data_IF_744471035876
#
_entry.id   IF_744471035876
#
_cell.length_a   1.000
_cell.length_b   1.000
_cell.length_c   1.000
_cell.angle_alpha   90.00
_cell.angle_beta   90.00
_cell.angle_gamma   90.00
#
_symmetry.space_group_name_H-M   'P 1'
#
loop_
_entity.id
_entity.type
_entity.pdbx_description
1 polymer ?
#
# COMPACT_ATOMS: atom_id res chain seq x y z
N UNK A 1 40.30 9.56 -42.70
CA UNK A 1 38.58 9.01 -42.95
C UNK A 1 38.35 7.82 -41.94
N UNK A 2 39.43 7.42 -40.88
CA UNK A 2 38.99 6.63 -39.87
C UNK A 2 38.67 6.91 -38.23
N UNK A 3 38.69 8.09 -38.35
CA UNK A 3 38.07 9.02 -36.88
C UNK A 3 37.01 8.75 -36.59
N UNK A 4 35.82 9.08 -37.88
CA UNK A 4 34.47 9.83 -37.73
C UNK A 4 33.76 8.08 -37.70
N UNK A 5 34.36 6.90 -37.95
CA UNK A 5 33.50 5.84 -37.94
C UNK A 5 33.97 5.21 -36.61
N UNK A 6 34.65 5.08 -35.85
CA UNK A 6 34.80 4.85 -34.21
C UNK A 6 34.05 5.71 -33.52
N UNK A 7 33.53 6.85 -33.73
CA UNK A 7 32.93 7.67 -32.27
C UNK A 7 30.99 7.10 -33.09
N UNK A 8 30.16 6.76 -33.77
CA UNK A 8 29.41 6.73 -34.23
C UNK A 8 29.02 4.83 -33.63
N UNK A 9 30.10 4.36 -33.89
CA UNK A 9 29.91 2.67 -33.06
C UNK A 9 29.32 2.68 -31.37
N UNK A 10 30.37 3.63 -31.25
CA UNK A 10 30.51 3.97 -29.30
C UNK A 10 28.96 4.89 -29.02
N UNK A 11 28.46 5.74 -29.59
CA UNK A 11 27.44 6.56 -29.47
C UNK A 11 26.33 5.71 -29.74
N UNK A 12 26.36 4.34 -30.45
CA UNK A 12 25.33 3.11 -30.91
C UNK A 12 25.24 1.98 -29.41
N UNK A 13 26.48 1.00 -28.39
CA UNK A 13 26.66 0.91 -27.39
C UNK A 13 25.96 1.75 -26.03
N UNK A 14 25.86 2.77 -25.93
CA UNK A 14 25.09 3.21 -24.92
C UNK A 14 23.52 3.71 -25.06
N UNK A 15 23.13 3.50 -26.01
CA UNK A 15 21.14 3.55 -26.18
C UNK A 15 21.18 1.77 -26.46
N UNK A 16 20.85 1.26 -25.09
CA UNK A 16 20.76 -0.53 -25.24
C UNK A 16 20.54 -0.94 -23.75
N UNK A 17 20.57 -0.07 -22.58
CA UNK A 17 20.15 -1.05 -21.45
C UNK A 17 18.58 -0.28 -21.33
N UNK A 18 17.29 -0.66 -21.83
CA UNK A 18 16.27 -0.20 -21.45
C UNK A 18 16.53 -1.73 -20.76
N UNK A 19 15.97 -1.69 -19.49
CA UNK A 19 16.02 -2.98 -18.39
C UNK A 19 14.81 -2.72 -18.84
N UNK A 20 13.67 -3.65 -20.02
CA UNK A 20 12.70 -3.99 -19.46
C UNK A 20 12.66 -4.94 -18.64
N UNK A 21 12.10 -4.31 -17.70
CA UNK A 21 11.26 -5.01 -16.50
C UNK A 21 10.31 -6.12 -17.18
N UNK A 22 10.58 -7.57 -17.04
CA UNK A 22 9.43 -8.34 -17.64
C UNK A 22 8.72 -8.38 -16.69
N UNK A 23 7.40 -7.57 -16.86
CA UNK A 23 6.35 -8.07 -15.82
C UNK A 23 6.36 -8.99 -15.01
N UNK A 24 6.67 -9.97 -13.97
CA UNK A 24 6.43 -10.84 -13.27
C UNK A 24 5.27 -11.41 -13.08
N UNK A 25 5.18 -12.71 -13.40
CA UNK A 25 4.18 -13.21 -13.61
C UNK A 25 3.30 -12.66 -12.43
N UNK A 26 2.15 -12.08 -12.16
CA UNK A 26 1.28 -11.58 -11.35
C UNK A 26 -0.25 -13.10 -10.86
N UNK A 27 -0.01 -12.44 -9.48
CA UNK A 27 -0.62 -14.08 -9.09
C UNK A 27 -2.28 -12.64 -8.59
N UNK A 28 -3.43 -13.52 -8.32
CA UNK A 28 -4.33 -13.66 -7.35
C UNK A 28 -4.44 -13.77 -6.24
N UNK A 29 -4.08 -11.60 -5.25
CA UNK A 29 -3.85 -12.03 -3.90
C UNK A 29 -4.85 -12.21 -3.14
N UNK A 30 -6.55 -12.16 -4.04
CA UNK A 30 -7.67 -12.13 -3.21
C UNK A 30 -8.97 -11.38 -3.97
N UNK A 31 -10.22 -11.77 -4.00
CA UNK A 31 -11.05 -11.71 -4.80
C UNK A 31 -12.40 -11.45 -3.84
N UNK A 32 -13.21 -9.80 -4.15
CA UNK A 32 -14.32 -9.44 -3.60
C UNK A 32 -15.30 -10.23 -4.10
N UNK A 33 -16.07 -11.07 -3.21
CA UNK A 33 -17.30 -11.70 -3.80
C UNK A 33 -18.52 -10.87 -3.51
N UNK A 34 -18.33 -10.15 -2.40
CA UNK A 34 -19.79 -9.44 -1.87
C UNK A 34 -19.49 -7.79 -1.35
N UNK A 35 -20.33 -7.22 -1.53
CA UNK A 35 -20.31 -5.49 -0.98
C UNK A 35 -21.35 -5.72 0.32
N UNK A 36 -20.98 -4.94 1.13
CA UNK A 36 -21.77 -4.76 3.08
C UNK A 36 -22.89 -4.37 2.47
N UNK A 37 -24.30 -4.72 2.81
CA UNK A 37 -25.46 -3.94 2.65
C UNK A 37 -25.56 -2.64 2.89
N UNK A 38 -24.83 -2.17 3.74
CA UNK A 38 -24.81 -0.79 3.90
C UNK A 38 -23.94 0.29 2.70
N UNK A 39 -24.13 -0.27 1.61
CA UNK A 39 -23.07 0.40 0.77
C UNK A 39 -23.89 0.37 -0.38
N UNK A 40 -23.58 1.12 -1.50
CA UNK A 40 -24.30 0.97 -2.95
C UNK A 40 -23.00 1.49 -4.16
N UNK A 41 -22.98 0.81 -4.87
CA UNK A 41 -22.29 1.33 -5.57
C UNK A 41 -22.83 2.15 -6.51
N UNK A 42 -21.82 3.25 -6.86
CA UNK A 42 -22.12 4.72 -7.42
C UNK A 42 -21.69 4.67 -8.80
N UNK A 43 -22.41 4.68 -9.86
CA UNK A 43 -21.80 4.87 -11.36
C UNK A 43 -21.49 6.45 -10.93
N UNK A 44 -20.07 6.25 -11.30
CA UNK A 44 -18.95 7.74 -11.72
C UNK A 44 -18.37 7.30 -13.00
N UNK A 45 -18.24 8.74 -13.51
CA UNK A 45 -17.80 8.76 -15.13
C UNK A 45 -16.13 8.45 -14.92
N UNK A 46 -15.58 7.34 -15.77
CA UNK A 46 -14.56 6.81 -15.78
C UNK A 46 -13.57 7.72 -16.71
N UNK A 47 -13.67 9.32 -16.33
CA UNK A 47 -12.95 10.16 -17.33
C UNK A 47 -11.14 10.21 -16.69
N UNK A 48 -11.06 11.14 -17.09
CA UNK A 48 -9.85 12.02 -16.49
C UNK A 48 -9.96 12.16 -15.11
N UNK A 49 -10.76 13.02 -14.77
CA UNK A 49 -11.08 13.15 -13.10
C UNK A 49 -11.12 12.03 -12.66
N UNK A 50 -11.60 10.90 -12.88
CA UNK A 50 -11.55 9.49 -12.01
C UNK A 50 -10.05 9.00 -12.02
N UNK A 51 -9.52 8.66 -13.06
CA UNK A 51 -8.15 8.14 -13.02
C UNK A 51 -7.03 9.13 -12.34
N UNK A 52 -7.45 10.36 -12.07
CA UNK A 52 -6.34 11.05 -11.16
C UNK A 52 -7.00 11.23 -9.77
N UNK A 53 -7.84 11.02 -9.42
CA UNK A 53 -8.78 10.86 -8.41
C UNK A 53 -7.62 10.19 -7.20
N UNK A 54 -7.27 11.10 -5.71
CA UNK A 54 -6.57 10.35 -4.99
C UNK A 54 -7.33 9.39 -4.33
N UNK A 55 -6.27 8.31 -3.86
CA UNK A 55 -6.74 6.96 -2.76
C UNK A 55 -5.25 7.00 -2.03
N UNK A 56 -5.75 6.29 -0.85
CA UNK A 56 -4.01 5.80 -0.14
C UNK A 56 -4.35 4.44 0.45
N UNK A 57 -3.61 3.16 0.52
CA UNK A 57 -3.80 2.39 1.01
C UNK A 57 -2.24 1.78 1.13
N UNK A 58 -2.47 0.57 2.56
CA UNK A 58 -0.97 0.48 3.13
C UNK A 58 -0.95 -0.96 2.38
N UNK A 59 0.50 -1.51 2.30
CA UNK A 59 0.54 -3.00 2.14
C UNK A 59 1.15 -3.03 3.03
N UNK A 60 0.76 -4.29 3.98
CA UNK A 60 1.44 -4.66 4.82
C UNK A 60 2.40 -5.82 4.98
N UNK A 61 3.71 -6.10 5.47
CA UNK A 61 4.35 -6.74 4.62
C UNK A 61 4.82 -8.04 5.77
N UNK A 62 5.35 -8.75 5.30
CA UNK A 62 5.60 -10.26 6.35
C UNK A 62 6.79 -9.87 7.78
N UNK A 63 6.06 -9.49 8.90
CA UNK A 63 6.94 -9.27 10.00
C UNK A 63 7.33 -10.24 10.06
N UNK A 64 8.66 -9.90 11.28
CA UNK A 64 9.53 -11.13 11.55
C UNK A 64 9.48 -11.23 12.82
N UNK A 65 10.27 -12.71 13.81
CA UNK A 65 10.60 -12.35 15.37
C UNK A 65 9.23 -12.16 15.97
N UNK A 66 8.07 -13.06 15.36
CA UNK A 66 6.56 -12.61 16.17
C UNK A 66 7.01 -13.45 17.06
N UNK A 67 7.37 -14.85 16.96
CA UNK A 67 7.80 -15.72 18.47
C UNK A 67 8.31 -15.03 19.62
N UNK A 68 9.42 -14.14 18.98
CA UNK A 68 10.26 -13.40 20.36
C UNK A 68 9.36 -12.15 20.53
N UNK A 69 8.60 -11.82 19.95
CA UNK A 69 7.64 -10.74 20.32
C UNK A 69 6.90 -11.06 21.53
N UNK A 70 6.05 -12.15 20.79
CA UNK A 70 5.21 -13.30 22.12
C UNK A 70 5.72 -13.09 23.26
N UNK A 71 6.80 -13.96 23.10
CA UNK A 71 7.78 -14.53 24.72
C UNK A 71 8.08 -13.19 25.19
N UNK A 72 8.83 -12.30 24.58
CA UNK A 72 8.64 -10.83 25.55
C UNK A 72 7.49 -10.41 25.84
N UNK A 73 6.60 -9.71 25.05
CA UNK A 73 4.96 -9.79 25.66
C UNK A 73 4.74 -10.47 26.64
N UNK A 74 4.96 -11.69 26.75
CA UNK A 74 4.52 -12.52 28.33
C UNK A 74 5.32 -12.19 28.94
N UNK A 75 6.79 -12.59 29.28
CA UNK A 75 7.81 -11.80 29.73
C UNK A 75 7.31 -10.50 30.80
N UNK A 76 7.20 -9.48 30.06
CA UNK A 76 7.44 -8.23 30.63
C UNK A 76 5.58 -8.02 31.28
N UNK A 77 4.64 -8.74 31.20
CA UNK A 77 3.72 -8.49 31.94
C UNK A 77 3.25 -9.61 32.74
N UNK A 78 4.37 -10.76 32.71
CA UNK A 78 4.08 -11.49 33.89
C UNK A 78 4.90 -11.13 35.80
N UNK A 79 4.03 -10.67 36.30
CA UNK A 79 4.13 -10.03 37.96
C UNK A 79 5.20 -10.75 38.39
N UNK A 80 5.33 -12.30 38.28
CA UNK A 80 6.69 -13.12 39.05
C UNK A 80 7.62 -13.22 37.89
N UNK A 81 7.47 -12.66 36.58
CA UNK A 81 8.50 -12.98 35.90
C UNK A 81 9.91 -11.50 35.69
N UNK A 82 11.22 -11.75 36.02
CA UNK A 82 12.00 -10.69 36.34
C UNK A 82 12.28 -9.71 35.42
N UNK A 83 11.78 -9.73 34.20
CA UNK A 83 11.50 -8.97 33.44
C UNK A 83 10.16 -7.85 33.36
N UNK A 84 9.17 -8.23 34.48
CA UNK A 84 7.73 -7.46 34.83
C UNK A 84 8.40 -5.42 34.49
N UNK A 85 7.17 -5.61 33.42
CA UNK A 85 7.50 -3.91 33.04
C UNK A 85 8.30 -3.43 32.62
N UNK A 86 9.53 -4.04 32.89
CA UNK A 86 10.55 -4.07 31.30
C UNK A 86 10.14 -3.75 29.54
N UNK A 87 9.75 -2.61 29.53
CA UNK A 87 8.78 -2.46 28.26
C UNK A 87 9.71 -2.26 27.30
N UNK A 88 9.33 -2.55 25.50
CA UNK A 88 10.33 -1.61 24.55
C UNK A 88 9.46 -0.82 24.09
N UNK A 89 10.69 -0.05 24.09
CA UNK A 89 10.51 1.11 23.17
C UNK A 89 9.60 0.85 21.35
N UNK A 90 8.73 1.98 21.25
CA UNK A 90 7.87 1.20 20.52
C UNK A 90 9.31 1.17 18.90
N UNK A 91 10.08 1.90 18.68
CA UNK A 91 11.78 1.38 17.90
C UNK A 91 12.26 0.20 18.00
N UNK A 92 12.06 0.10 19.62
CA UNK A 92 12.99 -1.72 19.40
C UNK A 92 11.93 -2.37 18.98
N UNK A 93 10.56 -2.34 19.35
CA UNK A 93 9.79 -3.16 18.83
C UNK A 93 9.72 -3.09 17.13
N UNK A 94 9.51 -1.94 16.17
CA UNK A 94 9.76 -1.84 14.73
C UNK A 94 11.11 -2.52 14.54
N UNK A 95 12.50 -2.19 14.82
CA UNK A 95 13.83 -3.21 14.73
C UNK A 95 13.47 -4.70 15.17
N UNK A 96 12.84 -5.22 16.08
CA UNK A 96 12.63 -6.32 16.11
C UNK A 96 11.91 -7.13 14.85
N UNK A 97 10.51 -6.39 14.59
CA UNK A 97 9.24 -7.02 13.98
C UNK A 97 9.35 -6.13 12.34
N UNK A 98 10.61 -5.90 12.02
CA UNK A 98 10.60 -5.41 10.69
C UNK A 98 10.47 -6.28 9.11
N UNK A 99 10.48 -6.36 8.18
CA UNK A 99 10.43 -6.70 7.07
C UNK A 99 11.59 -6.92 6.81
N UNK A 100 12.15 -7.88 5.50
CA UNK A 100 13.70 -8.01 5.17
C UNK A 100 13.71 -6.64 4.49
N UNK A 101 15.00 -5.99 4.44
CA UNK A 101 15.45 -4.82 3.49
C UNK A 101 15.18 -5.18 2.04
N UNK A 102 15.46 -6.23 1.36
CA UNK A 102 15.05 -6.94 -0.04
C UNK A 102 13.60 -6.83 -0.07
N UNK A 103 12.99 -7.54 0.45
CA UNK A 103 11.38 -6.99 0.98
C UNK A 103 10.90 -5.66 0.52
N UNK A 104 11.28 -5.14 1.08
CA UNK A 104 10.83 -3.62 1.33
C UNK A 104 11.41 -2.66 0.30
N UNK A 105 12.29 -3.29 -0.06
CA UNK A 105 13.35 -2.23 -1.65
C UNK A 105 12.36 -2.96 -2.70
N UNK A 106 11.96 -4.21 -2.75
CA UNK A 106 10.98 -4.81 -4.23
C UNK A 106 9.76 -4.24 -3.95
N UNK A 107 9.10 -4.10 -3.00
CA UNK A 107 7.85 -3.42 -2.98
C UNK A 107 8.19 -1.78 -3.46
N UNK A 108 9.02 -1.02 -2.92
CA UNK A 108 8.89 0.28 -3.52
C UNK A 108 9.07 0.51 -4.51
N UNK A 109 10.19 -0.33 -4.77
CA UNK A 109 10.66 -0.94 -6.12
C UNK A 109 9.19 -0.81 -7.83
N UNK A 110 8.80 -1.67 -7.14
CA UNK A 110 7.41 -2.18 -7.83
C UNK A 110 5.86 -1.05 -7.71
N UNK A 111 6.04 -0.21 -6.56
CA UNK A 111 4.72 0.80 -6.49
C UNK A 111 5.48 1.77 -7.07
N UNK A 112 6.90 2.35 -7.41
CA UNK A 112 8.03 3.65 -8.17
C UNK A 112 7.69 3.11 -9.26
N UNK A 113 8.11 2.44 -10.03
CA UNK A 113 8.16 1.59 -11.55
C UNK A 113 6.87 1.86 -12.07
N UNK A 114 5.79 1.74 -11.39
CA UNK A 114 4.44 1.37 -12.25
C UNK A 114 3.86 3.05 -11.99
N UNK A 115 4.01 3.71 -10.58
CA UNK A 115 3.74 5.20 -11.17
C UNK A 115 4.42 5.27 -12.16
N UNK A 116 5.51 5.61 -12.20
CA UNK A 116 6.31 6.08 -13.42
C UNK A 116 6.09 5.51 -14.63
N UNK A 117 5.46 4.84 -14.93
CA UNK A 117 5.28 4.05 -16.16
C UNK A 117 3.64 4.45 -16.53
N UNK A 118 2.85 5.15 -15.66
CA UNK A 118 1.06 5.89 -16.14
C UNK A 118 1.76 7.08 -16.86
N UNK A 119 3.04 8.17 -16.27
CA UNK A 119 3.24 9.32 -16.65
C UNK A 119 2.17 10.48 -15.92
N UNK A 120 1.52 9.94 -15.33
CA UNK A 120 0.67 10.73 -14.57
C UNK A 120 1.13 11.77 -13.61
N UNK A 121 1.47 12.68 -13.50
CA UNK A 121 2.05 13.84 -12.46
C UNK A 121 0.88 14.11 -11.19
N UNK A 122 1.46 13.68 -10.35
CA UNK A 122 0.71 13.84 -8.99
C UNK A 122 1.62 14.73 -7.61
N UNK A 123 1.27 15.37 -7.42
CA UNK A 123 2.26 16.54 -6.42
C UNK A 123 2.33 15.81 -5.17
N UNK A 124 1.24 15.52 -4.47
CA UNK A 124 1.05 15.09 -3.03
C UNK A 124 1.04 13.46 -3.46
N UNK A 125 0.96 13.07 -4.22
CA UNK A 125 2.04 11.48 -4.23
C UNK A 125 2.81 11.04 -2.87
N UNK A 126 2.83 10.43 -2.34
CA UNK A 126 3.78 9.82 -1.54
C UNK A 126 4.20 8.52 -0.82
N UNK A 127 4.97 7.93 -1.43
CA UNK A 127 5.64 6.68 -0.53
C UNK A 127 6.45 6.39 1.12
N UNK A 128 5.62 6.02 2.23
CA UNK A 128 6.17 6.22 3.26
C UNK A 128 6.48 5.02 3.39
N UNK A 129 7.83 3.97 4.19
CA UNK A 129 8.36 3.49 4.70
C UNK A 129 8.34 3.40 6.20
N UNK A 130 7.48 1.71 6.41
CA UNK A 130 7.10 1.87 8.09
C UNK A 130 7.42 1.01 8.41
N UNK A 131 8.40 0.16 8.06
CA UNK A 131 9.02 -1.02 8.13
C UNK A 131 8.70 -2.22 8.10
N UNK A 132 7.61 -2.37 8.26
CA UNK A 132 6.71 -3.74 8.12
C UNK A 132 5.28 -3.70 7.25
N UNK A 133 5.29 -2.13 7.08
CA UNK A 133 4.56 -1.59 5.81
C UNK A 133 4.97 -0.39 5.08
N UNK A 134 4.42 -0.96 3.81
CA UNK A 134 4.19 0.55 3.11
C UNK A 134 3.41 1.18 2.46
N UNK A 135 3.18 2.54 3.54
CA UNK A 135 2.14 2.97 3.15
C UNK A 135 2.12 3.86 1.82
N UNK A 136 1.18 3.90 0.68
CA UNK A 136 0.43 5.14 0.38
C UNK A 136 -0.09 6.37 0.22
N UNK A 137 -0.14 7.19 -0.08
CA UNK A 137 -0.65 8.32 -0.03
C UNK A 137 -0.78 9.64 -1.37
N UNK A 138 -2.40 9.68 -1.56
CA UNK A 138 -2.81 9.69 -2.61
C UNK A 138 -2.20 9.49 -4.27
N UNK A 139 -1.99 8.32 -4.07
CA UNK A 139 -1.90 7.69 -5.53
C UNK A 139 -3.39 7.89 -5.77
N UNK A 140 -3.05 8.32 -7.34
CA UNK A 140 -4.02 8.40 -8.68
C UNK A 140 -4.61 6.80 -8.38
N UNK A 141 -6.02 7.12 -8.85
CA UNK A 141 -7.08 5.71 -9.31
C UNK A 141 -6.03 4.77 -10.36
N UNK A 142 -5.48 5.54 -11.23
CA UNK A 142 -5.12 4.94 -12.50
C UNK A 142 -3.85 3.91 -11.79
N UNK A 143 -3.28 4.56 -11.14
CA UNK A 143 -1.87 3.92 -10.66
C UNK A 143 -2.20 2.82 -9.06
N UNK A 144 -3.06 2.71 -9.11
CA UNK A 144 -3.62 1.24 -8.17
C UNK A 144 -4.21 0.58 -9.42
N UNK A 145 -5.17 0.71 -9.84
CA UNK A 145 -5.85 -0.12 -11.05
C UNK A 145 -4.38 -0.68 -11.63
N UNK A 146 -3.15 0.04 -12.25
CA UNK A 146 -2.33 -0.70 -12.75
C UNK A 146 -1.38 -1.44 -12.10
N UNK A 147 -1.02 -0.69 -10.60
CA UNK A 147 -0.52 -2.22 -9.92
C UNK A 147 -1.08 -2.63 -9.68
N UNK A 148 -2.29 -3.14 -9.30
CA UNK A 148 -2.72 -4.22 -8.36
C UNK A 148 -4.31 -4.48 -9.57
N UNK A 149 -3.05 -4.62 -11.04
CA UNK A 149 -4.25 -5.34 -11.78
C UNK A 149 -5.86 -5.47 -11.25
N UNK A 150 -6.76 -4.18 -11.03
CA UNK A 150 -7.88 -4.43 -10.28
C UNK A 150 -8.58 -2.83 -10.99
N UNK A 151 -9.99 -3.27 -10.88
CA UNK A 151 -10.95 -1.95 -11.12
C UNK A 151 -11.09 -1.30 -9.50
N UNK A 152 -11.01 -0.10 -9.61
CA UNK A 152 -11.97 0.47 -8.47
C UNK A 152 -13.26 1.26 -8.80
N UNK A 153 -13.99 1.35 -8.12
CA UNK A 153 -15.44 1.76 -8.01
C UNK A 153 -15.75 2.74 -6.96
N UNK A 154 -16.25 3.72 -6.89
CA UNK A 154 -17.06 4.34 -6.10
C UNK A 154 -18.57 3.38 -5.21
N UNK A 155 -18.07 3.84 -3.97
CA UNK A 155 -19.41 3.32 -3.21
C UNK A 155 -19.86 4.25 -2.53
N UNK A 156 -21.60 4.21 -2.21
CA UNK A 156 -21.75 5.49 -1.30
C UNK A 156 -22.56 4.44 -0.11
N UNK A 157 -21.98 4.86 1.29
CA UNK A 157 -22.60 4.44 2.48
C UNK A 157 -24.14 4.76 2.10
N UNK A 158 -25.12 4.41 2.96
CA UNK A 158 -26.26 4.34 3.10
C UNK A 158 -26.92 5.70 4.07
N UNK A 159 -25.30 5.12 5.34
CA UNK A 159 -26.53 6.13 6.55
C UNK A 159 -26.00 7.63 6.23
N UNK A 160 -24.64 7.92 5.82
CA UNK A 160 -24.23 9.09 5.92
C UNK A 160 -23.63 9.96 4.51
N UNK A 161 -24.03 9.10 3.42
CA UNK A 161 -23.89 9.56 2.14
C UNK A 161 -22.68 9.58 1.93
N UNK A 162 -21.60 9.09 2.63
CA UNK A 162 -19.67 9.03 1.99
C UNK A 162 -19.58 8.35 1.56
N UNK A 163 -18.78 8.96 0.49
CA UNK A 163 -18.08 8.23 -0.57
C UNK A 163 -16.52 7.13 -0.59
N UNK A 164 -16.95 5.82 -0.57
CA UNK A 164 -15.74 5.58 -0.31
C UNK A 164 -15.17 4.68 -2.24
N UNK A 165 -13.63 4.66 -2.14
CA UNK A 165 -13.04 4.22 -4.12
C UNK A 165 -12.56 2.80 -3.18
N UNK A 166 -12.79 1.85 -3.91
CA UNK A 166 -12.68 0.56 -3.19
C UNK A 166 -12.56 -0.70 -4.94
N UNK A 167 -11.83 -1.69 -4.37
CA UNK A 167 -11.68 -2.37 -6.10
C UNK A 167 -13.13 -3.00 -5.82
N UNK A 168 -12.68 -3.71 -6.85
CA UNK A 168 -13.85 -4.71 -7.38
C UNK A 168 -12.96 -5.49 -8.11
N UNK A 169 -13.77 -6.88 -8.36
CA UNK A 169 -13.28 -8.24 -8.69
C UNK A 169 -12.43 -8.54 -7.77
N UNK A 170 -11.16 -8.91 -8.56
CA UNK A 170 -9.79 -9.51 -8.26
C UNK A 170 -8.29 -8.54 -8.17
N UNK A 171 -8.00 -8.95 -6.79
CA UNK A 171 -7.02 -7.98 -6.80
C UNK A 171 -5.43 -8.56 -6.67
N UNK A 172 -4.42 -8.18 -7.48
CA UNK A 172 -3.14 -9.26 -7.81
C UNK A 172 -2.34 -8.39 -7.15
N UNK A 173 -0.75 -9.14 -7.36
CA UNK A 173 0.38 -8.38 -6.75
C UNK A 173 1.55 -9.73 -7.89
N UNK A 174 2.58 -8.83 -8.00
CA UNK A 174 3.80 -10.05 -8.46
C UNK A 174 4.06 -10.97 -7.65
N UNK A 175 4.10 -12.64 -8.11
CA UNK A 175 4.54 -13.85 -7.57
C UNK A 175 5.54 -13.84 -6.78
N UNK A 176 6.37 -12.88 -7.17
CA UNK A 176 7.69 -12.82 -6.23
C UNK A 176 7.45 -12.32 -4.92
N UNK A 177 6.59 -11.35 -5.20
CA UNK A 177 6.09 -10.59 -3.16
C UNK A 177 5.08 -11.28 -3.04
N UNK A 178 4.08 -12.39 -3.61
CA UNK A 178 2.87 -13.07 -2.56
C UNK A 178 3.19 -13.61 -1.95
N UNK A 179 4.47 -13.78 -1.16
CA UNK A 179 4.50 -14.77 -0.14
C UNK A 179 5.41 -14.06 0.58
N UNK A 180 5.70 -12.45 0.72
CA UNK A 180 6.56 -11.28 1.41
C UNK A 180 4.91 -10.29 1.96
N UNK A 181 4.02 -10.05 1.14
CA UNK A 181 2.88 -9.39 1.67
C UNK A 181 1.59 -10.08 2.26
N UNK A 182 1.39 -9.77 3.41
CA UNK A 182 0.40 -10.02 4.48
C UNK A 182 -0.95 -9.81 4.27
N UNK A 183 -1.09 -8.54 3.98
CA UNK A 183 -2.40 -7.87 3.62
C UNK A 183 -1.79 -6.01 2.45
N UNK A 184 -3.54 -6.26 1.95
CA UNK A 184 -3.49 -4.59 1.28
C UNK A 184 -4.55 -3.56 1.98
N UNK A 185 -4.34 -3.08 2.67
CA UNK A 185 -5.07 -2.16 3.25
C UNK A 185 -5.62 -0.81 2.83
N UNK A 186 -6.65 -0.10 3.23
CA UNK A 186 -7.53 0.95 2.51
C UNK A 186 -8.44 1.13 1.09
N UNK A 187 -8.14 0.25 0.87
CA UNK A 187 -9.07 0.00 -0.91
C UNK A 187 -9.48 -1.08 -0.64
N UNK A 188 -9.51 -1.92 0.79
CA UNK A 188 -10.17 -3.43 0.83
C UNK A 188 -11.14 -3.50 2.03
N UNK A 189 -10.71 -2.68 2.84
CA UNK A 189 -11.90 -3.06 3.75
C UNK A 189 -12.96 -1.67 3.62
N UNK A 190 -14.42 -2.28 3.93
CA UNK A 190 -15.46 -0.91 3.99
C UNK A 190 -15.57 -0.53 5.47
N UNK A 191 -14.84 0.54 5.92
CA UNK A 191 -14.71 0.62 7.31
C UNK A 191 -16.36 1.67 7.55
N UNK A 192 -16.91 1.49 8.41
CA UNK A 192 -18.52 2.04 9.15
C UNK A 192 -17.76 3.04 10.18
N UNK A 193 -17.30 3.96 9.44
CA UNK A 193 -16.81 5.23 11.10
C UNK A 193 -18.10 5.53 10.86
N UNK A 194 -19.11 5.47 12.04
CA UNK A 194 -20.45 6.46 12.34
C UNK A 194 -19.40 8.02 12.68
N UNK A 195 -19.28 8.94 11.83
CA UNK A 195 -18.55 10.36 12.20
C UNK A 195 -19.49 10.90 13.14
N UNK A 196 -20.42 10.68 13.87
CA UNK A 196 -20.68 10.63 15.31
C UNK A 196 -20.12 10.80 16.62
N UNK A 197 -19.15 9.63 16.10
CA UNK A 197 -18.16 9.51 17.12
C UNK A 197 -17.06 10.33 17.70
N UNK A 198 -16.65 10.55 16.36
CA UNK A 198 -15.27 11.85 16.35
C UNK A 198 -15.85 13.02 16.62
N UNK A 199 -17.29 13.78 16.15
CA UNK A 199 -17.94 14.77 16.58
C UNK A 199 -17.78 14.88 17.99
N UNK A 200 -19.07 14.07 18.60
CA UNK A 200 -18.24 14.01 20.17
C UNK A 200 -17.79 14.07 20.86
N UNK A 201 -16.63 13.32 20.55
CA UNK A 201 -14.98 13.56 21.23
C UNK A 201 -14.68 15.06 21.02
N UNK A 202 -14.66 15.50 19.90
CA UNK A 202 -13.93 17.15 19.27
C UNK A 202 -15.17 17.93 20.06
N UNK A 203 -16.09 17.75 20.71
CA UNK A 203 -16.70 18.73 20.86
C UNK A 203 -16.71 18.85 22.68
N UNK A 204 -16.76 17.18 22.95
CA UNK A 204 -16.17 17.31 24.71
C UNK A 204 -14.69 17.97 25.31
N UNK A 205 -13.76 17.55 23.86
CA UNK A 205 -12.18 18.22 23.96
C UNK A 205 -12.35 19.99 24.02
N UNK A 206 -14.04 20.45 23.41
CA UNK A 206 -13.78 22.24 23.30
C UNK A 206 -14.42 22.46 24.34
N UNK A 207 -15.26 21.58 25.64
CA UNK A 207 -16.09 22.39 26.53
C UNK A 207 -15.29 22.16 27.88
N UNK A 208 -14.02 21.49 27.91
CA UNK A 208 -13.06 21.23 29.31
C UNK A 208 -12.23 22.28 29.01
#
# INVERSE_FOLDING_TARGET
RFCCLLLLVLLLVVVGVVVSYEQGEMVELMTRTSIPPSFTQVNVPHDKSWRETPVSFSILLKQKNLDVLEDLFWKVSNPKHEMYRQYLTAEEIHSLTEADLETRMAVLDWITATYKSTGINAPDFQVLDRRDAIKVINAPVAVVENLFKTTLAAFQQKENGHLWIKYVGSLYVPQELESEIDLVTGIVEFASFSQDIVKKEKKQQQEE
#
